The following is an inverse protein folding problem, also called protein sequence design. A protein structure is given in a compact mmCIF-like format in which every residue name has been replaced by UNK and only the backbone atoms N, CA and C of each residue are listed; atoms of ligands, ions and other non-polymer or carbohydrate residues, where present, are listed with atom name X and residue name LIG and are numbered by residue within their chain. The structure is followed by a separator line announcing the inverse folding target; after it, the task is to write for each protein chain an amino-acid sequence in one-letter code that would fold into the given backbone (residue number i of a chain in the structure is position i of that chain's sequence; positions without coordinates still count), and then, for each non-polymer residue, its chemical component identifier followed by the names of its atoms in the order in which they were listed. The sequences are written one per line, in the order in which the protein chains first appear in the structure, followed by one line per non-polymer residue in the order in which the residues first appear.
data_IF_292234848304
#
_entry.id   IF_292234848304
#
_cell.length_a   1.000
_cell.length_b   1.000
_cell.length_c   1.000
_cell.angle_alpha   90.00
_cell.angle_beta   90.00
_cell.angle_gamma   90.00
#
_symmetry.space_group_name_H-M   'P 1'
#
loop_
_entity.id
_entity.type
_entity.pdbx_description
1 polymer ?
#
# COMPACT_ATOMS: atom_id res chain seq x y z
N UNK A 1 27.39 -4.73 1.85
CA UNK A 1 26.64 -5.81 2.96
C UNK A 1 25.03 -6.81 2.29
N UNK A 2 25.26 -7.83 2.07
CA UNK A 2 24.14 -8.63 0.98
C UNK A 2 23.58 -10.15 2.80
N UNK A 3 22.82 -10.86 2.21
CA UNK A 3 22.30 -11.86 3.19
C UNK A 3 23.24 -13.26 2.97
N UNK A 4 24.05 -13.23 1.71
CA UNK A 4 25.91 -13.82 2.06
C UNK A 4 26.74 -13.42 2.68
N UNK A 5 26.91 -12.32 3.19
CA UNK A 5 27.57 -12.22 4.36
C UNK A 5 27.33 -12.68 5.28
N UNK A 6 26.30 -13.30 6.06
CA UNK A 6 25.23 -14.24 6.69
C UNK A 6 25.91 -15.39 6.31
N UNK A 7 25.13 -16.04 5.54
CA UNK A 7 25.79 -17.18 5.19
C UNK A 7 27.24 -17.54 5.17
N UNK A 8 28.44 -16.78 5.09
CA UNK A 8 29.45 -16.71 4.56
C UNK A 8 30.42 -16.70 6.41
N UNK A 9 29.38 -16.13 7.38
CA UNK A 9 29.97 -16.10 8.60
C UNK A 9 30.50 -14.43 8.67
N UNK A 10 30.77 -13.57 8.04
CA UNK A 10 30.74 -12.20 7.89
C UNK A 10 29.72 -11.60 8.43
N UNK A 11 28.74 -11.62 8.85
CA UNK A 11 27.67 -10.80 9.32
C UNK A 11 27.29 -12.08 10.50
N UNK A 12 26.62 -11.47 12.35
CA UNK A 12 26.56 -11.98 12.50
C UNK A 12 24.83 -12.11 12.94
N UNK A 13 24.16 -13.06 13.22
CA UNK A 13 22.38 -13.58 13.49
C UNK A 13 22.02 -12.61 13.79
N UNK A 14 22.80 -11.92 15.06
CA UNK A 14 22.06 -10.60 15.79
C UNK A 14 21.87 -9.22 15.36
N UNK A 15 23.21 -9.38 14.67
CA UNK A 15 22.72 -8.11 13.62
C UNK A 15 22.40 -7.82 12.04
N UNK A 16 21.72 -9.33 11.82
CA UNK A 16 21.24 -9.40 10.79
C UNK A 16 19.65 -9.53 11.24
N UNK A 17 19.41 -9.53 12.48
CA UNK A 17 17.78 -9.51 12.89
C UNK A 17 17.73 -8.05 13.32
N UNK A 18 18.52 -7.10 13.73
CA UNK A 18 18.52 -5.86 13.69
C UNK A 18 18.43 -5.12 12.36
N UNK A 19 18.51 -5.57 11.42
CA UNK A 19 18.65 -5.13 10.20
C UNK A 19 17.38 -5.33 9.39
N UNK A 20 16.93 -6.65 9.73
CA UNK A 20 15.10 -6.88 9.35
C UNK A 20 14.31 -5.95 10.56
N UNK A 21 14.66 -6.28 11.85
CA UNK A 21 13.66 -5.45 12.79
C UNK A 21 13.41 -3.97 12.23
N UNK A 22 14.85 -3.09 11.58
CA UNK A 22 14.73 -2.10 11.32
C UNK A 22 14.25 -1.48 9.62
N UNK A 23 13.78 -2.51 8.97
CA UNK A 23 13.74 -2.51 7.21
C UNK A 23 12.89 -1.27 7.45
N UNK A 24 12.72 -0.54 6.41
CA UNK A 24 12.19 0.48 6.55
C UNK A 24 10.95 -0.45 5.65
N UNK A 25 9.24 1.19 6.12
CA UNK A 25 7.91 0.36 5.60
C UNK A 25 7.82 0.32 4.62
N UNK A 26 7.90 0.96 3.59
CA UNK A 26 8.28 0.84 2.06
C UNK A 26 8.53 -0.28 1.40
N UNK A 27 9.94 -0.87 2.38
CA UNK A 27 10.63 -2.28 1.78
C UNK A 27 9.29 -3.43 1.00
N UNK A 28 10.14 -3.90 -0.10
CA UNK A 28 9.17 -5.18 -0.59
C UNK A 28 9.01 -6.26 0.14
N UNK A 29 9.64 -6.29 1.58
CA UNK A 29 9.46 -7.54 2.69
C UNK A 29 8.70 -7.07 3.42
N UNK A 30 8.45 -5.93 4.35
CA UNK A 30 7.70 -5.23 4.95
C UNK A 30 5.90 -5.33 3.87
N UNK A 31 5.83 -4.99 2.57
CA UNK A 31 4.85 -4.91 1.53
C UNK A 31 4.26 -6.28 1.79
N UNK A 32 5.29 -7.40 1.52
CA UNK A 32 4.30 -8.64 1.46
C UNK A 32 4.23 -9.29 2.11
N UNK A 33 4.58 -8.88 3.57
CA UNK A 33 4.08 -9.62 4.94
C UNK A 33 2.78 -8.98 5.84
N UNK A 34 2.68 -7.52 5.51
CA UNK A 34 1.95 -6.25 6.00
C UNK A 34 0.72 -6.18 4.95
N UNK A 35 0.72 -6.83 3.66
CA UNK A 35 -0.20 -6.23 2.52
C UNK A 35 -0.36 -5.29 2.36
N UNK A 36 -2.20 -4.50 2.63
CA UNK A 36 -2.98 -3.63 2.11
C UNK A 36 -2.38 -2.50 3.26
N UNK A 37 -2.33 -3.01 4.56
CA UNK A 37 -1.61 -2.06 5.69
C UNK A 37 -0.30 -1.66 5.40
N UNK A 38 0.68 -2.27 4.37
CA UNK A 38 1.76 -1.46 3.74
C UNK A 38 1.79 -0.36 3.75
N UNK A 39 0.52 0.02 2.46
CA UNK A 39 0.66 1.07 2.15
C UNK A 39 -0.28 2.62 2.71
N UNK A 40 -1.33 2.35 3.52
CA UNK A 40 -1.59 3.40 4.47
C UNK A 40 -0.98 3.23 6.17
N UNK A 41 -0.48 3.74 6.56
CA UNK A 41 -0.06 3.94 8.33
C UNK A 41 -1.54 4.41 8.55
N UNK A 42 -2.02 4.28 9.89
CA UNK A 42 -3.44 4.77 11.16
C UNK A 42 -2.98 6.61 10.71
N UNK A 43 -2.21 6.84 10.74
CA UNK A 43 -2.13 8.68 9.96
C UNK A 43 -2.90 8.67 8.96
N UNK A 44 -2.49 8.26 7.73
CA UNK A 44 -2.69 8.16 6.99
C UNK A 44 -4.67 8.04 6.42
N UNK A 45 -5.11 7.24 7.24
CA UNK A 45 -6.83 6.86 7.56
C UNK A 45 -6.89 8.17 8.14
N UNK A 46 -6.31 8.63 9.57
CA UNK A 46 -7.32 9.30 9.81
C UNK A 46 -7.19 10.96 9.13
N UNK A 47 -5.98 11.17 8.87
CA UNK A 47 -5.78 12.39 7.30
C UNK A 47 -7.00 11.84 6.51
N UNK A 48 -7.04 11.13 5.63
CA UNK A 48 -7.70 11.17 4.76
C UNK A 48 -9.71 11.35 5.13
N UNK A 49 -9.93 10.71 6.33
CA UNK A 49 -11.02 10.98 7.10
C UNK A 49 -11.61 12.29 7.98
N UNK A 50 -10.33 13.27 8.10
CA UNK A 50 -10.53 14.93 8.22
C UNK A 50 -10.68 15.79 6.79
N UNK A 51 -10.24 15.13 5.76
CA UNK A 51 -10.37 15.40 4.72
C UNK A 51 -11.87 15.79 3.83
N UNK A 52 -12.27 14.03 3.94
CA UNK A 52 -13.66 14.04 3.83
C UNK A 52 -14.62 14.48 4.25
N UNK A 53 -13.95 14.79 5.63
CA UNK A 53 -15.64 15.30 6.35
C UNK A 53 -15.16 17.20 6.36
N UNK A 54 -13.80 17.56 6.44
CA UNK A 54 -13.85 18.65 5.87
C UNK A 54 -14.73 19.18 4.86
N UNK A 55 -14.69 18.73 3.70
CA UNK A 55 -15.00 18.72 2.43
C UNK A 55 -16.30 18.81 2.30
N UNK A 56 -16.93 17.30 3.72
CA UNK A 56 -18.39 17.53 3.08
C UNK A 56 -18.86 18.65 4.07
N UNK A 57 -18.15 19.28 5.53
CA UNK A 57 -18.88 20.51 5.97
C UNK A 57 -18.85 21.71 4.97
N UNK A 58 -17.74 22.21 4.50
CA UNK A 58 -17.60 22.74 3.24
C UNK A 58 -18.80 23.09 2.49
N UNK A 59 -19.15 22.12 1.68
CA UNK A 59 -20.18 21.87 0.93
C UNK A 59 -21.19 22.10 1.25
N UNK A 60 -21.67 21.45 2.58
CA UNK A 60 -22.83 21.51 3.67
C UNK A 60 -22.71 22.99 3.56
N UNK A 61 -22.05 23.97 4.01
CA UNK A 61 -22.05 25.36 4.45
C UNK A 61 -22.39 25.96 2.87
N UNK A 62 -21.55 25.95 1.76
CA UNK A 62 -21.76 26.45 0.88
C UNK A 62 -23.79 26.30 0.22
N UNK A 63 -24.10 25.18 0.19
CA UNK A 63 -25.74 25.06 0.18
C UNK A 63 -26.30 25.50 0.64
N UNK A 64 -25.73 25.63 2.24
CA UNK A 64 -27.15 26.27 2.97
C UNK A 64 -26.27 28.18 2.87
N UNK A 65 -25.37 28.58 2.41
CA UNK A 65 -25.27 29.86 2.18
C UNK A 65 -25.40 30.28 -0.01
N UNK A 66 -25.71 29.48 0.15
CA UNK A 66 -25.89 30.17 -1.40
C UNK A 66 -27.24 30.65 -1.28
N UNK A 67 -26.74 31.60 -2.85
CA UNK A 67 -28.01 32.85 -3.12
C UNK A 67 -29.27 32.26 -3.46
N UNK A 68 -29.45 30.81 -3.57
CA UNK A 68 -30.71 30.05 -3.99
C UNK A 68 -31.05 30.21 -5.55
N UNK A 69 -30.17 30.76 -6.39
CA UNK A 69 -30.37 31.22 -8.04
C UNK A 69 -29.44 30.52 -8.70
N UNK A 70 -28.16 29.98 -7.87
CA UNK A 70 -27.44 29.39 -8.26
C UNK A 70 -27.44 27.46 -8.68
N UNK A 71 -26.87 26.60 -9.13
CA UNK A 71 -27.00 25.58 -9.29
C UNK A 71 -25.94 25.05 -7.72
N UNK A 72 -26.56 24.04 -6.77
CA UNK A 72 -26.27 23.83 -5.58
C UNK A 72 -24.44 23.40 -5.89
N UNK A 73 -23.58 23.71 -5.18
CA UNK A 73 -22.10 22.59 -5.97
C UNK A 73 -22.45 21.08 -5.71
N UNK A 74 -21.58 20.55 -6.69
CA UNK A 74 -21.65 18.90 -6.57
C UNK A 74 -20.92 18.41 -4.91
N UNK A 75 -21.51 17.29 -4.61
CA UNK A 75 -21.01 16.17 -3.14
C UNK A 75 -19.78 16.26 -3.64
N UNK A 76 -18.99 16.44 -2.75
CA UNK A 76 -17.58 16.25 -2.51
C UNK A 76 -17.50 14.50 -2.41
N UNK A 77 -16.73 13.76 -3.48
CA UNK A 77 -16.12 12.80 -3.35
C UNK A 77 -14.89 12.53 -2.74
N UNK A 78 -14.90 10.55 -1.52
CA UNK A 78 -13.91 10.78 -0.72
C UNK A 78 -12.79 10.36 -1.30
N UNK A 79 -11.94 11.07 -0.29
CA UNK A 79 -10.44 10.52 -0.72
C UNK A 79 -10.21 8.70 -0.84
N UNK A 80 -9.94 8.76 -1.98
CA UNK A 80 -10.07 7.07 -2.31
C UNK A 80 -8.54 6.29 -1.62
N UNK A 81 -9.43 5.28 -0.84
CA UNK A 81 -8.22 4.52 0.23
C UNK A 81 -7.87 3.40 -0.38
N UNK A 82 -7.03 2.83 -0.16
CA UNK A 82 -6.36 1.38 -0.12
C UNK A 82 -7.40 -0.18 -0.03
N UNK A 83 -7.86 -0.79 -0.91
CA UNK A 83 -8.78 -1.40 -1.28
C UNK A 83 -9.94 -0.86 -2.27
N UNK A 84 -10.26 0.50 -1.72
CA UNK A 84 -11.18 0.82 -2.48
C UNK A 84 -11.56 0.92 -3.96
N UNK A 85 -9.94 0.17 -4.84
CA UNK A 85 -9.67 -0.26 -5.89
C UNK A 85 -10.35 -1.38 -6.47
N UNK A 86 -10.20 -2.04 -5.84
CA UNK A 86 -10.68 -3.41 -5.82
C UNK A 86 -12.27 -4.05 -6.03
N UNK A 87 -12.80 -2.66 -5.20
CA UNK A 87 -14.86 -2.36 -5.12
C UNK A 87 -15.42 -2.05 -6.87
N UNK A 88 -13.92 -0.70 -7.74
CA UNK A 88 -14.42 0.01 -8.49
C UNK A 88 -14.42 -0.99 -9.82
N UNK A 89 -13.45 -1.99 -10.30
CA UNK A 89 -13.60 -2.84 -10.70
C UNK A 89 -13.89 -4.31 -10.82
N UNK A 90 -14.73 -4.39 -9.33
CA UNK A 90 -15.79 -5.41 -9.70
C UNK A 90 -17.12 -5.50 -10.65
N UNK A 91 -17.21 -4.58 -11.73
CA UNK A 91 -18.45 -4.41 -12.69
C UNK A 91 -18.01 -4.71 -13.57
N UNK A 92 -16.67 -4.96 -13.94
CA UNK A 92 -16.80 -6.07 -15.53
C UNK A 92 -15.67 -7.04 -15.26
N UNK A 93 -16.92 -8.32 -14.99
CA UNK A 93 -16.15 -9.67 -15.81
C UNK A 93 -15.70 -9.61 -16.82
N UNK A 94 -14.40 -9.56 -16.74
CA UNK A 94 -13.32 -9.88 -17.89
C UNK A 94 -12.20 -10.42 -17.03
N UNK A 95 -11.74 -11.49 -17.46
CA UNK A 95 -10.93 -12.41 -16.80
C UNK A 95 -9.58 -12.14 -17.49
N UNK A 96 -9.27 -10.92 -16.48
CA UNK A 96 -7.26 -10.71 -16.88
C UNK A 96 -6.64 -9.90 -15.78
N UNK A 97 -6.42 -11.05 -14.41
CA UNK A 97 -5.26 -11.00 -13.88
C UNK A 97 -4.00 -11.06 -14.84
N UNK A 98 -3.36 -10.11 -14.60
CA UNK A 98 -2.01 -9.75 -15.20
C UNK A 98 -1.37 -10.62 -14.73
N UNK A 99 -1.12 -12.10 -14.85
CA UNK A 99 -0.48 -13.10 -14.52
C UNK A 99 0.78 -12.51 -13.95
N UNK A 100 1.36 -12.07 -13.07
CA UNK A 100 2.24 -11.73 -12.18
C UNK A 100 2.83 -12.94 -12.74
N UNK A 101 3.95 -13.00 -13.54
CA UNK A 101 4.83 -13.98 -14.48
C UNK A 101 5.17 -14.72 -12.75
N UNK A 102 4.83 -15.76 -12.91
CA UNK A 102 5.51 -16.58 -11.45
C UNK A 102 6.63 -17.12 -12.36
N UNK A 103 7.43 -16.58 -11.88
CA UNK A 103 8.87 -16.74 -11.96
C UNK A 103 8.72 -18.09 -11.46
N UNK A 104 9.44 -19.01 -12.25
CA UNK A 104 9.44 -20.33 -11.15
C UNK A 104 10.26 -19.85 -9.87
N UNK A 105 9.87 -20.05 -8.62
CA UNK A 105 10.79 -20.84 -7.53
C UNK A 105 12.29 -20.93 -8.03
N UNK A 106 13.09 -20.61 -8.01
CA UNK A 106 14.42 -21.10 -8.53
C UNK A 106 15.15 -22.25 -7.94
N UNK A 107 15.28 -23.07 -8.80
CA UNK A 107 15.86 -24.62 -8.27
C UNK A 107 16.88 -24.70 -7.36
N UNK A 108 16.86 -25.70 -6.42
CA UNK A 108 18.02 -25.83 -5.62
C UNK A 108 19.21 -25.83 -6.01
N UNK A 109 19.69 -25.93 -7.02
CA UNK A 109 20.66 -25.88 -7.68
C UNK A 109 21.10 -24.22 -8.09
N UNK A 110 20.20 -23.42 -8.25
CA UNK A 110 20.24 -22.03 -9.20
C UNK A 110 20.83 -20.96 -7.53
N UNK A 111 19.51 -22.42 -6.37
CA UNK A 111 20.39 -21.13 -4.95
C UNK A 111 21.52 -21.92 -4.79
N UNK A 112 21.81 -23.01 -4.49
CA UNK A 112 22.91 -23.36 -4.13
C UNK A 112 24.24 -22.33 -5.02
N UNK A 113 24.23 -22.43 -6.41
CA UNK A 113 24.67 -21.63 -7.02
C UNK A 113 25.02 -19.92 -7.04
N UNK A 114 23.98 -19.82 -6.30
CA UNK A 114 23.88 -18.13 -5.71
C UNK A 114 24.86 -17.87 -4.51
N UNK A 115 24.53 -19.21 -3.58
CA UNK A 115 25.41 -19.12 -2.55
C UNK A 115 26.62 -19.48 -2.09
N UNK A 116 27.20 -19.99 -3.36
CA UNK A 116 28.81 -20.17 -3.22
C UNK A 116 29.81 -19.05 -3.72
#
# INVERSE_FOLDING_TARGET
MDLLDWHRGRLSSRRLAILIKHLPRDSATIRDTDGETADWGVTDYLLAAVVDHLAAANWMFSVVNGDGESDPPEQPVPVPRPGDRAERDGTVADDTTPAAATQPAPSPSELARFFS
#
